data_IF_738189777479
#
_entry.id   IF_738189777479
#
_cell.length_a   1.000
_cell.length_b   1.000
_cell.length_c   1.000
_cell.angle_alpha   90.00
_cell.angle_beta   90.00
_cell.angle_gamma   90.00
#
_symmetry.space_group_name_H-M   'P 1'
#
loop_
_entity.id
_entity.type
_entity.pdbx_description
1 polymer ?
#
# COMPACT_ATOMS: atom_id res chain seq x y z
N UNK A 1 6.88 -10.46 5.96
CA UNK A 1 8.75 -10.33 5.93
C UNK A 1 8.52 -9.64 6.84
N UNK A 2 8.09 -8.23 7.24
CA UNK A 2 8.47 -7.19 8.64
C UNK A 2 8.30 -8.27 9.94
N UNK A 3 7.34 -8.87 9.93
CA UNK A 3 6.54 -9.36 10.76
C UNK A 3 7.30 -10.72 11.69
N UNK A 4 7.52 -11.66 10.70
CA UNK A 4 8.55 -12.89 10.46
C UNK A 4 10.15 -12.16 11.27
N UNK A 5 10.97 -11.19 10.12
CA UNK A 5 11.85 -10.73 11.08
C UNK A 5 11.76 -10.19 11.90
N UNK A 6 10.91 -9.79 12.46
CA UNK A 6 10.84 -8.84 14.15
C UNK A 6 10.56 -10.32 14.93
N UNK A 7 10.35 -11.22 14.85
CA UNK A 7 9.75 -12.46 15.49
C UNK A 7 8.40 -12.68 15.48
N UNK A 8 7.78 -12.19 15.30
CA UNK A 8 6.42 -11.69 15.77
C UNK A 8 5.79 -12.54 14.93
N UNK A 9 5.60 -13.17 13.95
CA UNK A 9 5.22 -14.55 13.14
C UNK A 9 6.54 -15.90 12.47
N UNK A 10 6.17 -16.99 12.70
CA UNK A 10 7.21 -17.53 12.07
C UNK A 10 6.99 -17.68 10.46
N UNK A 11 8.35 -17.86 9.96
CA UNK A 11 8.00 -18.16 8.67
C UNK A 11 7.06 -18.92 7.84
N UNK A 12 6.73 -20.13 8.27
CA UNK A 12 5.25 -20.80 7.68
C UNK A 12 4.48 -20.39 7.87
N UNK A 13 4.22 -19.39 8.72
CA UNK A 13 2.83 -18.55 9.28
C UNK A 13 2.41 -17.04 8.23
N UNK A 14 4.12 -16.82 8.17
CA UNK A 14 3.88 -15.41 7.62
C UNK A 14 3.94 -15.95 5.89
N UNK A 15 4.60 -17.10 5.21
CA UNK A 15 4.33 -17.55 3.73
C UNK A 15 2.68 -18.37 3.73
N UNK A 16 2.03 -18.69 4.80
CA UNK A 16 0.48 -19.10 4.57
C UNK A 16 0.07 -17.84 4.13
N UNK A 17 0.31 -16.72 5.03
CA UNK A 17 -0.85 -15.76 5.12
C UNK A 17 -0.93 -15.44 3.82
N UNK A 18 0.68 -15.02 3.31
CA UNK A 18 1.23 -14.67 1.79
C UNK A 18 0.62 -14.78 0.82
N UNK A 19 0.09 -16.52 0.56
CA UNK A 19 -0.28 -17.57 -0.49
C UNK A 19 -1.74 -17.32 0.27
N UNK A 20 -2.20 -17.03 1.49
CA UNK A 20 -3.93 -16.95 1.58
C UNK A 20 -4.28 -15.76 0.57
N UNK A 21 -3.43 -14.59 0.81
CA UNK A 21 -3.64 -13.24 1.20
C UNK A 21 -3.66 -13.00 -1.16
N UNK A 22 -2.55 -13.82 -1.66
CA UNK A 22 -2.50 -13.52 -2.85
C UNK A 22 -3.45 -14.46 -3.67
N UNK A 23 -4.11 -15.38 -2.69
CA UNK A 23 -5.39 -16.18 -3.93
C UNK A 23 -6.47 -15.14 -3.53
N UNK A 24 -6.63 -14.91 -2.42
CA UNK A 24 -7.88 -14.46 -2.11
C UNK A 24 -8.07 -13.08 -2.96
N UNK A 25 -6.77 -11.99 -3.08
CA UNK A 25 -7.06 -11.11 -4.29
C UNK A 25 -6.95 -11.18 -6.05
N UNK A 26 -6.05 -12.53 -6.15
CA UNK A 26 -6.73 -13.30 -7.47
C UNK A 26 -8.09 -13.45 -7.63
N UNK A 27 -8.74 -14.01 -6.77
CA UNK A 27 -10.39 -14.16 -7.39
C UNK A 27 -10.89 -12.89 -6.78
N UNK A 28 -10.56 -11.94 -5.83
CA UNK A 28 -11.47 -10.68 -6.51
C UNK A 28 -10.95 -9.79 -7.83
N UNK A 29 -10.01 -10.12 -8.26
CA UNK A 29 -9.32 -9.75 -9.16
C UNK A 29 -10.80 -10.45 -10.40
N UNK A 30 -11.05 -11.43 -10.36
CA UNK A 30 -11.39 -11.96 -11.91
C UNK A 30 -13.11 -11.80 -11.64
N UNK A 31 -13.62 -11.24 -10.06
CA UNK A 31 -15.20 -11.01 -10.24
C UNK A 31 -15.42 -9.43 -10.21
N UNK A 32 -14.40 -8.42 -10.35
CA UNK A 32 -14.15 -7.24 -10.83
C UNK A 32 -13.39 -6.59 -11.69
N UNK A 33 -13.96 -5.84 -12.47
CA UNK A 33 -13.64 -5.13 -13.73
C UNK A 33 -12.83 -3.84 -13.01
N UNK A 34 -11.72 -4.12 -12.44
CA UNK A 34 -10.80 -2.86 -11.63
C UNK A 34 -9.61 -2.95 -12.21
N UNK A 35 -8.73 -1.74 -11.84
CA UNK A 35 -7.64 -1.14 -12.57
C UNK A 35 -6.83 -0.11 -11.50
N UNK A 36 -5.86 -0.03 -12.23
CA UNK A 36 -4.55 1.52 -11.71
C UNK A 36 -4.36 2.38 -12.73
N UNK A 37 -3.24 3.28 -11.85
CA UNK A 37 -3.12 4.33 -13.11
C UNK A 37 -2.46 4.83 -11.98
N UNK A 38 -0.82 5.00 -12.56
CA UNK A 38 -0.22 6.38 -11.62
C UNK A 38 -0.34 7.52 -12.12
N UNK A 39 -0.48 8.93 -11.21
CA UNK A 39 -0.50 10.14 -11.08
C UNK A 39 0.77 10.72 -10.90
N UNK A 40 1.35 11.55 -12.38
CA UNK A 40 2.61 12.16 -11.42
C UNK A 40 1.95 13.69 -11.83
N UNK A 41 3.03 14.58 -10.75
CA UNK A 41 3.19 15.72 -11.03
C UNK A 41 1.88 16.70 -10.49
N UNK A 42 1.41 16.20 -9.67
CA UNK A 42 0.20 16.90 -9.14
C UNK A 42 -0.11 16.86 -7.51
N UNK A 43 -0.40 17.74 -6.92
CA UNK A 43 -0.46 17.56 -5.65
C UNK A 43 -1.42 16.26 -5.00
N UNK A 44 -1.17 15.67 -3.61
CA UNK A 44 -1.95 14.92 -2.73
C UNK A 44 -3.14 15.44 -2.83
N UNK A 45 -3.40 16.67 -2.70
CA UNK A 45 -5.00 17.48 -2.36
C UNK A 45 -5.44 17.56 -3.37
N UNK A 46 -4.94 17.79 -4.71
CA UNK A 46 -5.87 18.04 -6.34
C UNK A 46 -5.76 16.70 -6.47
N UNK A 47 -5.00 15.55 -6.51
CA UNK A 47 -5.48 13.88 -6.52
C UNK A 47 -6.77 13.47 -5.82
N UNK A 48 -6.76 13.50 -4.23
CA UNK A 48 -7.65 13.67 -3.42
C UNK A 48 -8.59 14.25 -3.95
N UNK A 49 -8.90 15.63 -4.00
CA UNK A 49 -10.56 16.25 -4.50
C UNK A 49 -11.20 15.50 -5.43
N UNK A 50 -9.68 15.70 -6.96
CA UNK A 50 -10.54 14.83 -8.26
C UNK A 50 -11.01 13.45 -7.56
N UNK A 51 -10.29 12.68 -7.03
CA UNK A 51 -11.00 11.56 -7.04
C UNK A 51 -12.21 11.21 -6.09
N UNK A 52 -12.75 12.08 -5.46
CA UNK A 52 -13.94 12.27 -4.59
C UNK A 52 -15.08 13.19 -6.07
N UNK A 53 -14.54 13.26 -6.95
CA UNK A 53 -15.71 14.26 -7.88
C UNK A 53 -15.37 12.89 -8.66
N UNK A 54 -14.90 11.84 -9.02
CA UNK A 54 -15.27 10.57 -9.93
C UNK A 54 -15.49 9.37 -9.16
N UNK A 55 -16.85 8.61 -10.18
CA UNK A 55 -17.59 7.85 -9.13
C UNK A 55 -16.33 6.48 -9.59
N UNK A 56 -16.16 5.43 -8.31
CA UNK A 56 -15.80 4.25 -8.57
C UNK A 56 -14.20 4.81 -8.52
N UNK A 57 -13.42 5.64 -8.34
CA UNK A 57 -12.32 6.00 -8.39
C UNK A 57 -11.81 6.52 -6.66
N UNK A 58 -10.31 5.40 -6.72
CA UNK A 58 -10.43 5.85 -4.97
C UNK A 58 -8.57 5.84 -5.20
N UNK A 59 -7.82 6.83 -4.06
CA UNK A 59 -6.24 7.09 -3.97
C UNK A 59 -5.70 5.71 -3.80
N UNK A 60 -5.00 5.03 -3.98
CA UNK A 60 -5.14 3.68 -3.60
C UNK A 60 -2.99 3.58 -2.95
N UNK A 61 -2.34 3.95 -3.68
CA UNK A 61 -1.05 4.10 -3.13
C UNK A 61 -0.51 5.68 -2.89
N UNK A 62 0.02 6.24 -1.80
CA UNK A 62 0.76 7.52 -1.88
C UNK A 62 2.23 7.31 -1.65
N UNK A 63 3.15 7.05 -3.11
CA UNK A 63 4.32 6.50 -3.20
C UNK A 63 5.22 7.78 -2.58
N UNK A 64 5.33 8.77 -3.15
CA UNK A 64 6.18 9.67 -2.87
C UNK A 64 5.15 11.06 -3.23
N UNK A 65 5.72 12.56 -2.80
CA UNK A 65 5.54 13.73 -3.15
C UNK A 65 5.23 13.89 -5.08
N UNK A 66 3.93 14.16 -4.93
CA UNK A 66 3.46 14.26 -6.74
C UNK A 66 3.67 12.54 -7.26
N UNK A 67 3.99 11.80 -6.68
CA UNK A 67 3.35 10.51 -7.60
C UNK A 67 2.49 9.41 -6.31
N UNK A 68 1.14 9.63 -7.11
CA UNK A 68 0.26 9.05 -6.23
C UNK A 68 -0.45 7.94 -7.26
N UNK A 69 -0.86 6.89 -6.78
CA UNK A 69 -1.98 5.34 -8.00
C UNK A 69 -2.96 5.56 -7.21
N UNK A 70 -4.00 5.63 -8.54
CA UNK A 70 -5.16 5.79 -7.54
C UNK A 70 -5.59 4.50 -8.72
N UNK A 71 -6.93 3.96 -7.91
CA UNK A 71 -7.45 2.33 -8.12
C UNK A 71 -9.31 2.59 -8.49
N UNK A 72 -9.28 1.74 -8.95
CA UNK A 72 -11.19 2.10 -9.17
C UNK A 72 -11.80 0.96 -10.33
N UNK A 73 -12.92 1.50 -10.64
CA UNK A 73 -13.34 1.06 -12.63
C UNK A 73 -12.39 0.78 -13.72
N UNK A 74 -12.05 0.08 -14.65
CA UNK A 74 -11.55 0.41 -15.44
C UNK A 74 -12.36 1.70 -16.37
N UNK A 75 -13.74 1.86 -16.30
CA UNK A 75 -14.07 3.05 -16.70
C UNK A 75 -14.13 3.85 -15.73
N UNK A 76 -14.34 4.10 -14.46
CA UNK A 76 -13.38 5.16 -13.84
C UNK A 76 -11.93 5.79 -13.97
N UNK A 77 -11.45 4.56 -14.04
CA UNK A 77 -9.95 4.93 -14.22
C UNK A 77 -9.16 5.53 -15.72
N UNK A 78 -10.33 4.86 -16.63
CA UNK A 78 -10.18 6.24 -17.91
C UNK A 78 -10.66 7.18 -18.00
N UNK A 79 -11.80 7.52 -17.36
CA UNK A 79 -11.98 8.96 -17.45
C UNK A 79 -10.99 9.94 -16.37
N UNK A 80 -10.87 9.31 -14.68
CA UNK A 80 -9.78 9.67 -14.16
C UNK A 80 -8.44 10.15 -15.09
N UNK A 81 -8.16 9.36 -15.72
CA UNK A 81 -6.90 9.56 -16.47
C UNK A 81 -6.87 10.81 -17.23
N UNK A 82 -8.10 10.97 -18.29
CA UNK A 82 -8.51 12.47 -18.91
C UNK A 82 -8.69 13.58 -17.96
N UNK A 83 -9.55 13.53 -16.95
CA UNK A 83 -9.78 14.59 -16.10
C UNK A 83 -7.85 14.96 -14.99
N UNK A 84 -7.25 14.13 -14.75
CA UNK A 84 -5.80 14.48 -14.41
C UNK A 84 -5.46 15.11 -15.72
N UNK A 85 -4.68 14.75 -16.72
CA UNK A 85 -4.39 14.89 -17.68
C UNK A 85 -4.84 16.91 -18.41
N UNK A 86 -5.99 16.95 -18.10
CA UNK A 86 -6.43 18.40 -18.42
C UNK A 86 -6.10 19.33 -17.36
N UNK A 87 -5.97 18.33 -15.78
CA UNK A 87 -5.57 19.58 -14.91
C UNK A 87 -3.70 19.38 -14.92
N UNK A 88 -3.21 18.92 -15.93
CA UNK A 88 -1.58 19.18 -15.98
C UNK A 88 -0.70 17.71 -15.39
N UNK A 89 -1.46 16.76 -15.03
CA UNK A 89 -0.99 15.48 -14.53
C UNK A 89 -0.27 14.15 -15.38
N UNK A 90 0.25 13.79 -15.38
CA UNK A 90 0.86 12.43 -16.04
C UNK A 90 0.52 11.51 -15.82
N UNK A 91 -0.22 10.93 -16.54
CA UNK A 91 -0.88 9.51 -16.08
C UNK A 91 -0.58 7.86 -16.82
N UNK A 92 -0.41 7.19 -15.89
CA UNK A 92 0.57 5.75 -16.81
C UNK A 92 -0.50 4.83 -16.27
N UNK A 93 -1.30 4.37 -16.50
CA UNK A 93 -2.14 2.92 -16.62
C UNK A 93 -1.07 1.98 -16.16
N UNK A 94 -1.61 0.83 -15.58
CA UNK A 94 -0.48 0.35 -15.11
C UNK A 94 -1.05 -1.39 -15.31
N UNK A 95 -0.10 -2.40 -15.77
CA UNK A 95 -0.10 -3.25 -16.07
C UNK A 95 -0.77 -4.60 -14.98
N UNK A 96 -1.80 -4.07 -14.38
CA UNK A 96 -1.89 -5.33 -13.44
C UNK A 96 -3.59 -5.81 -13.43
N UNK A 97 -4.06 -6.84 -12.68
CA UNK A 97 -5.21 -7.38 -13.26
C UNK A 97 -6.24 -6.30 -12.50
N UNK A 98 -6.57 -5.80 -11.44
CA UNK A 98 -7.35 -5.33 -10.22
C UNK A 98 -7.22 -4.14 -9.99
N UNK A 99 -8.01 -3.45 -9.36
CA UNK A 99 -8.01 -2.39 -8.45
C UNK A 99 -7.93 -2.93 -7.00
N UNK A 100 -6.23 -2.65 -6.76
CA UNK A 100 -5.79 -2.88 -5.56
C UNK A 100 -6.28 -2.09 -4.38
N UNK A 101 -6.08 -2.05 -3.36
CA UNK A 101 -5.98 -1.10 -2.41
C UNK A 101 -7.46 -0.29 -1.97
N UNK A 102 -8.72 -0.64 -2.63
CA UNK A 102 -9.78 -0.25 -2.85
C UNK A 102 -11.08 -1.10 -2.67
N UNK A 103 -12.24 -0.45 -2.38
CA UNK A 103 -13.34 -1.11 -1.98
C UNK A 103 -13.59 -2.71 -3.01
N UNK A 104 -12.91 -2.44 -4.21
CA UNK A 104 -12.76 -4.05 -5.14
C UNK A 104 -11.65 -5.06 -4.34
N UNK A 105 -11.54 -4.95 -3.38
CA UNK A 105 -10.85 -6.17 -2.69
C UNK A 105 -11.65 -6.15 -1.76
N UNK A 106 -12.75 -6.21 -1.44
CA UNK A 106 -13.54 -6.19 -0.35
C UNK A 106 -13.39 -7.89 -0.27
N UNK A 107 -13.90 -8.65 -0.91
CA UNK A 107 -14.03 -10.17 -1.05
C UNK A 107 -12.81 -11.02 -0.49
N UNK A 108 -11.69 -10.08 -0.87
CA UNK A 108 -10.39 -10.95 -0.60
C UNK A 108 -10.24 -10.44 1.00
N UNK A 109 -10.46 -9.82 1.68
CA UNK A 109 -10.32 -9.05 2.80
C UNK A 109 -11.28 -9.70 3.98
N UNK A 110 -12.46 -10.31 3.35
CA UNK A 110 -13.02 -11.42 4.35
C UNK A 110 -12.21 -12.22 4.66
N UNK A 111 -11.59 -12.88 3.57
CA UNK A 111 -10.69 -14.50 3.41
C UNK A 111 -9.44 -14.52 3.93
N UNK A 112 -9.14 -12.87 3.85
CA UNK A 112 -7.87 -12.81 4.57
C UNK A 112 -7.52 -13.01 6.66
N UNK A 113 -9.07 -11.74 6.58
CA UNK A 113 -9.73 -12.14 8.11
C UNK A 113 -9.30 -12.92 8.00
N UNK A 114 -10.07 -13.82 8.62
CA UNK A 114 -10.42 -15.19 8.64
C UNK A 114 -9.04 -15.92 9.39
N UNK A 115 -7.88 -15.95 8.47
CA UNK A 115 -6.70 -16.47 8.30
C UNK A 115 -5.94 -15.41 9.21
N UNK A 116 -5.75 -14.31 9.46
CA UNK A 116 -5.05 -13.55 10.37
C UNK A 116 -5.88 -13.63 12.03
N UNK A 117 -7.06 -13.68 11.95
CA UNK A 117 -7.45 -13.86 13.34
C UNK A 117 -7.33 -15.65 14.22
N UNK A 118 -6.89 -16.19 12.49
CA UNK A 118 -6.36 -17.70 13.20
C UNK A 118 -4.69 -17.72 13.54
N UNK A 119 -3.75 -17.16 12.80
CA UNK A 119 -1.91 -16.57 12.93
C UNK A 119 -1.91 -16.94 14.37
N UNK A 120 -1.02 -16.92 15.08
CA UNK A 120 0.01 -16.62 16.14
C UNK A 120 1.04 -15.58 16.27
N UNK A 121 0.00 -14.38 16.38
CA UNK A 121 1.00 -13.23 16.45
C UNK A 121 1.37 -13.08 17.56
N UNK A 122 2.94 -12.90 17.69
CA UNK A 122 3.91 -12.60 19.14
C UNK A 122 4.03 -11.01 18.63
N UNK A 123 4.53 -10.46 20.04
CA UNK A 123 4.88 -8.80 20.13
C UNK A 123 6.12 -8.82 19.23
N UNK A 124 6.09 -7.82 18.36
CA UNK A 124 7.38 -8.15 17.58
C UNK A 124 8.32 -7.30 18.43
N UNK A 125 9.87 -7.90 18.15
CA UNK A 125 11.02 -7.22 18.58
C UNK A 125 11.12 -5.70 18.20
N UNK A 126 10.49 -5.21 17.47
CA UNK A 126 10.56 -3.78 16.89
C UNK A 126 9.21 -3.13 16.54
N UNK A 127 9.10 -1.84 16.46
CA UNK A 127 7.79 -1.34 16.34
C UNK A 127 7.44 -1.38 14.25
N UNK A 128 6.57 -1.84 14.19
CA UNK A 128 6.14 -2.24 12.87
C UNK A 128 4.97 -1.40 12.33
N UNK A 129 5.85 -0.71 11.08
CA UNK A 129 5.28 0.41 10.70
C UNK A 129 4.21 -0.33 9.09
N UNK A 130 2.79 -0.67 9.23
CA UNK A 130 2.15 -0.90 8.36
C UNK A 130 1.60 0.41 7.64
N UNK A 131 1.61 0.08 6.01
CA UNK A 131 0.41 1.03 5.51
C UNK A 131 -0.80 1.48 5.65
N UNK A 132 -1.54 0.82 6.31
CA UNK A 132 -2.88 1.71 6.82
C UNK A 132 -2.86 2.73 7.16
N UNK A 133 -1.99 2.92 8.46
CA UNK A 133 -2.28 4.16 9.16
C UNK A 133 -1.02 4.74 9.36
N UNK A 134 0.36 4.24 9.01
CA UNK A 134 1.46 4.65 8.52
C UNK A 134 1.73 4.62 10.12
N UNK A 135 1.50 4.33 10.89
CA UNK A 135 2.11 4.47 12.59
C UNK A 135 2.95 3.09 13.18
N UNK A 136 3.90 3.18 13.54
CA UNK A 136 4.91 2.01 14.39
C UNK A 136 4.48 1.38 15.87
N UNK A 137 3.44 0.20 15.25
CA UNK A 137 2.80 -0.33 16.48
C UNK A 137 3.98 -1.95 16.83
N UNK A 138 4.06 -2.07 18.27
CA UNK A 138 4.17 -3.67 18.96
C UNK A 138 3.18 -4.42 19.51
N UNK A 139 1.82 -3.53 19.43
CA UNK A 139 0.49 -3.99 19.83
C UNK A 139 0.08 -5.25 18.93
N UNK A 140 -0.31 -6.43 19.48
CA UNK A 140 -0.89 -7.20 18.04
C UNK A 140 -2.06 -7.17 18.03
N UNK A 141 -3.06 -6.60 18.68
CA UNK A 141 -4.10 -6.43 18.02
C UNK A 141 -4.26 -4.96 16.90
N UNK A 142 -3.76 -4.11 17.01
CA UNK A 142 -3.33 -3.13 16.00
C UNK A 142 -3.01 -3.60 14.76
N UNK A 143 -1.06 -4.42 14.53
CA UNK A 143 -0.76 -5.38 13.77
C UNK A 143 -2.43 -6.02 13.27
N UNK A 144 -2.46 -7.45 13.54
CA UNK A 144 -3.41 -7.53 13.46
C UNK A 144 -4.74 -6.83 12.37
N UNK A 145 -5.18 -5.63 13.22
CA UNK A 145 -6.37 -5.39 12.48
C UNK A 145 -6.07 -4.70 11.27
N UNK A 146 -4.35 -3.99 11.39
CA UNK A 146 -3.76 -3.08 10.10
C UNK A 146 -4.21 -3.83 9.31
N UNK A 147 -3.47 -5.11 9.15
CA UNK A 147 -3.32 -6.66 8.11
C UNK A 147 -4.60 -6.51 7.63
N UNK A 148 -5.55 -6.94 8.19
CA UNK A 148 -7.07 -7.09 7.46
C UNK A 148 -7.20 -5.99 6.85
N UNK A 149 -7.36 -4.60 7.73
CA UNK A 149 -7.84 -2.82 7.01
C UNK A 149 -7.13 -2.82 5.69
N UNK A 150 -5.44 -3.06 5.14
CA UNK A 150 -4.79 -2.70 4.23
C UNK A 150 -5.05 -3.16 3.06
N UNK A 151 -6.26 -4.43 2.71
CA UNK A 151 -6.19 -4.61 1.59
C UNK A 151 -7.58 -3.70 0.59
N UNK A 152 -8.32 -3.11 1.78
CA UNK A 152 -9.29 -1.99 1.05
C UNK A 152 -8.80 -0.67 1.58
N UNK A 153 -7.99 -0.54 1.91
CA UNK A 153 -7.23 0.76 2.37
C UNK A 153 -5.86 1.22 1.88
N UNK A 154 -6.18 2.70 1.68
CA UNK A 154 -4.50 3.08 0.73
C UNK A 154 -2.95 2.32 1.12
N UNK A 155 -1.85 2.06 0.44
CA UNK A 155 -0.92 2.41 0.85
C UNK A 155 -0.20 3.50 1.47
N UNK A 156 0.14 3.74 2.76
CA UNK A 156 0.45 5.05 3.59
C UNK A 156 1.97 5.15 3.33
N UNK A 157 2.79 4.50 2.55
CA UNK A 157 4.39 5.13 1.86
C UNK A 157 5.00 5.88 2.52
N UNK A 158 4.41 7.60 1.52
CA UNK A 158 4.87 8.33 1.95
C UNK A 158 4.97 8.59 3.33
N UNK A 159 4.03 8.73 4.32
CA UNK A 159 3.78 8.75 5.67
C UNK A 159 4.43 7.74 6.87
N UNK A 160 4.19 6.62 6.25
CA UNK A 160 5.01 5.89 6.67
C UNK A 160 6.73 6.02 7.12
N UNK A 161 7.52 6.07 5.76
CA UNK A 161 8.16 7.11 5.97
C UNK A 161 8.98 8.19 6.64
N UNK A 162 7.96 9.21 6.69
CA UNK A 162 8.05 10.70 7.48
C UNK A 162 7.51 10.86 8.73
N UNK A 163 7.10 9.17 9.17
CA UNK A 163 6.61 9.18 10.75
C UNK A 163 8.22 8.38 11.34
N UNK A 164 9.03 7.66 10.10
CA UNK A 164 9.81 7.10 10.72
C UNK A 164 10.92 7.73 11.14
N UNK A 165 11.05 8.89 9.75
CA UNK A 165 11.93 9.83 10.02
C UNK A 165 11.86 10.94 11.65
N UNK A 166 10.60 11.37 11.56
CA UNK A 166 10.15 12.23 12.80
C UNK A 166 10.88 11.34 14.27
N UNK A 167 10.77 10.38 13.92
CA UNK A 167 11.09 8.58 15.77
C UNK A 167 12.69 8.50 15.20
N UNK A 168 13.27 9.36 14.14
CA UNK A 168 14.64 9.68 14.26
C UNK A 168 15.16 8.17 13.41
N UNK A 169 14.58 7.56 12.46
CA UNK A 169 15.17 6.70 11.77
C UNK A 169 15.89 7.65 10.80
N UNK A 170 17.07 7.11 10.15
CA UNK A 170 18.34 7.74 9.95
C UNK A 170 18.88 6.95 8.23
N UNK A 171 18.58 5.47 8.44
CA UNK A 171 19.21 4.98 7.61
C UNK A 171 17.79 3.70 7.30
N UNK A 172 17.75 3.53 6.25
CA UNK A 172 16.68 2.61 5.12
C UNK A 172 17.42 1.48 4.66
N UNK A 173 17.29 0.57 5.07
CA UNK A 173 17.77 -0.91 3.79
C UNK A 173 16.83 -1.52 3.44
N UNK A 174 16.71 -1.08 1.97
CA UNK A 174 15.86 -2.31 1.31
C UNK A 174 16.07 -3.50 1.31
N UNK A 175 15.41 -4.48 1.51
CA UNK A 175 15.46 -6.05 1.77
C UNK A 175 14.67 -6.65 0.73
N UNK A 176 15.47 -7.16 -0.41
CA UNK A 176 14.90 -7.41 -1.80
C UNK A 176 15.50 -7.57 -3.41
N UNK A 177 14.59 -7.46 -4.24
CA UNK A 177 15.22 -7.29 -5.58
C UNK A 177 14.94 -6.11 -5.98
N UNK A 178 15.82 -5.27 -6.18
CA UNK A 178 15.51 -4.04 -7.28
C UNK A 178 15.82 -3.13 -5.97
N UNK A 179 15.45 -1.43 -6.49
CA UNK A 179 15.76 -0.26 -5.69
C UNK A 179 14.65 0.51 -5.97
N UNK A 180 13.63 -0.16 -5.73
CA UNK A 180 12.13 1.06 -6.07
C UNK A 180 12.26 2.00 -4.62
N UNK A 181 12.15 1.36 -3.38
CA UNK A 181 11.72 1.88 -2.48
C UNK A 181 12.44 3.18 -1.70
N UNK A 182 14.22 2.16 -2.21
CA UNK A 182 15.32 3.25 -1.81
C UNK A 182 15.08 5.16 -2.92
N UNK A 183 14.35 4.53 -4.40
CA UNK A 183 14.42 5.47 -5.01
C UNK A 183 13.08 6.39 -4.25
N UNK A 184 12.18 6.07 -3.78
CA UNK A 184 10.68 6.40 -3.16
C UNK A 184 11.50 7.09 -1.87
N UNK A 185 12.27 6.76 -0.59
CA UNK A 185 12.15 7.68 0.18
C UNK A 185 13.57 8.53 0.03
N UNK A 186 14.11 8.02 -1.23
CA UNK A 186 14.99 9.91 -1.58
C UNK A 186 14.28 10.74 -2.54
N UNK A 187 13.04 10.37 -2.35
CA UNK A 187 11.81 11.41 -3.02
C UNK A 187 11.03 12.15 -1.97
N UNK A 188 10.89 11.44 -0.98
CA UNK A 188 10.51 11.70 0.14
C UNK A 188 11.51 12.62 0.91
N UNK A 189 12.31 12.20 1.49
CA UNK A 189 13.14 12.90 2.12
C UNK A 189 14.83 12.71 1.41
N UNK A 190 15.73 13.32 0.44
CA UNK A 190 17.23 13.45 0.53
C UNK A 190 18.35 13.45 1.16
N UNK A 191 17.81 13.83 2.54
CA UNK A 191 18.89 13.36 3.48
C UNK A 191 19.27 12.33 4.14
N UNK A 192 18.45 11.33 3.48
CA UNK A 192 18.11 9.68 4.54
C UNK A 192 19.09 9.16 3.72
N UNK A 193 20.07 8.02 4.54
CA UNK A 193 20.70 6.97 3.92
C UNK A 193 19.85 6.07 3.81
N UNK A 194 20.07 5.43 2.87
CA UNK A 194 19.26 4.50 2.05
C UNK A 194 20.31 3.25 1.14
N UNK A 195 19.91 2.07 1.49
CA UNK A 195 21.08 1.12 1.02
C UNK A 195 20.40 -0.15 0.73
N UNK A 196 20.79 -1.44 0.32
CA UNK A 196 20.19 -2.43 -0.09
C UNK A 196 20.74 -3.66 0.41
N UNK A 197 20.67 -4.64 0.91
CA UNK A 197 21.16 -6.12 1.59
C UNK A 197 21.36 -6.66 0.31
#
# INVERSE_FOLDING_TARGET
>A
SALTCSGSLSFEEGLELVLIRARAMQNACKDNNSTMAAILFLSDEEINTTCEDIENVVPANYNCPGQIVISGSKEGIENACVVFKEKGGKTIPLPVGGGFHSPYMKSARVELEDAVNKAKVDTPSAPIYQNYDAIGYTDTDKIRSNLINQLTSPVRWTQSVNNMIENNVKNFIECGPGRVLQGLVKKINRETNVSSL
#
